data_IF_468284864676
#
_entry.id   IF_468284864676
#
_cell.length_a   1.000
_cell.length_b   1.000
_cell.length_c   1.000
_cell.angle_alpha   90.00
_cell.angle_beta   90.00
_cell.angle_gamma   90.00
#
_symmetry.space_group_name_H-M   'P 1'
#
loop_
_entity.id
_entity.type
_entity.pdbx_description
1 polymer ?
2 non-polymer ?
3 water ?
#
# COMPACT_ATOMS: atom_id res chain seq x y z
N UNK A 1 -22.92 0.74 -15.12
CA UNK A 1 -23.19 2.17 -15.25
C UNK A 1 -23.22 2.83 -13.85
N UNK A 2 -23.72 2.13 -12.85
CA UNK A 2 -23.56 2.55 -11.45
C UNK A 2 -22.07 2.52 -11.08
N UNK A 3 -21.60 3.59 -10.44
CA UNK A 3 -20.18 3.64 -10.08
C UNK A 3 -19.89 2.70 -8.90
N UNK A 4 -18.71 2.10 -8.93
CA UNK A 4 -18.28 1.10 -7.96
C UNK A 4 -17.19 1.71 -7.08
N UNK A 5 -17.37 1.62 -5.76
CA UNK A 5 -16.37 2.05 -4.79
C UNK A 5 -15.87 0.82 -4.03
N UNK A 6 -14.55 0.66 -3.99
CA UNK A 6 -13.89 -0.34 -3.15
C UNK A 6 -13.66 0.30 -1.80
N UNK A 7 -14.24 -0.28 -0.76
CA UNK A 7 -14.17 0.29 0.58
C UNK A 7 -13.05 -0.43 1.34
N UNK A 8 -11.86 0.15 1.30
CA UNK A 8 -10.69 -0.41 1.96
C UNK A 8 -10.67 0.02 3.42
N UNK A 9 -10.48 -0.92 4.33
CA UNK A 9 -10.46 -0.59 5.74
C UNK A 9 -9.82 -1.71 6.54
N UNK A 10 -9.42 -1.41 7.78
CA UNK A 10 -9.04 -2.46 8.75
C UNK A 10 -10.17 -2.89 9.68
N UNK A 11 -11.39 -2.42 9.44
CA UNK A 11 -12.46 -2.63 10.40
C UNK A 11 -12.93 -4.08 10.49
N UNK A 12 -12.68 -4.90 9.47
CA UNK A 12 -13.02 -6.33 9.53
C UNK A 12 -12.19 -7.14 10.49
N UNK A 13 -11.05 -6.59 10.95
CA UNK A 13 -10.17 -7.36 11.82
C UNK A 13 -10.67 -7.41 13.24
N UNK A 14 -11.54 -6.48 13.63
CA UNK A 14 -12.11 -6.40 14.97
C UNK A 14 -13.60 -6.70 14.91
N UNK A 15 -14.06 -7.60 15.78
CA UNK A 15 -15.48 -7.97 15.75
C UNK A 15 -16.39 -6.76 15.92
N UNK A 16 -16.18 -5.99 16.98
CA UNK A 16 -16.98 -4.78 17.20
C UNK A 16 -16.91 -3.83 16.02
N UNK A 17 -15.71 -3.62 15.48
CA UNK A 17 -15.57 -2.67 14.39
C UNK A 17 -16.31 -3.14 13.14
N UNK A 18 -16.22 -4.43 12.85
CA UNK A 18 -16.85 -5.01 11.67
C UNK A 18 -18.37 -4.86 11.75
N UNK A 19 -18.91 -5.06 12.96
CA UNK A 19 -20.34 -5.11 13.16
C UNK A 19 -20.95 -3.73 13.29
N UNK A 20 -20.20 -2.78 13.86
CA UNK A 20 -20.72 -1.49 14.24
C UNK A 20 -20.23 -0.32 13.41
N UNK A 21 -18.98 -0.31 12.95
CA UNK A 21 -18.45 0.85 12.21
C UNK A 21 -18.62 0.74 10.70
N UNK A 22 -18.53 -0.46 10.14
CA UNK A 22 -18.57 -0.58 8.69
C UNK A 22 -19.97 -0.33 8.14
N UNK A 23 -21.04 -0.82 8.77
CA UNK A 23 -22.35 -0.67 8.11
C UNK A 23 -22.77 0.79 7.95
N UNK A 24 -22.53 1.68 8.91
CA UNK A 24 -22.91 3.07 8.66
C UNK A 24 -22.13 3.68 7.50
N UNK A 25 -20.89 3.27 7.28
CA UNK A 25 -20.14 3.80 6.14
C UNK A 25 -20.67 3.22 4.84
N UNK A 26 -20.88 1.91 4.80
CA UNK A 26 -21.52 1.30 3.62
C UNK A 26 -22.83 2.01 3.32
N UNK A 27 -23.67 2.21 4.33
CA UNK A 27 -24.98 2.83 4.09
C UNK A 27 -24.85 4.24 3.56
N UNK A 28 -23.88 5.02 4.07
CA UNK A 28 -23.74 6.39 3.57
C UNK A 28 -23.36 6.37 2.10
N UNK A 29 -22.54 5.41 1.69
CA UNK A 29 -22.14 5.31 0.29
C UNK A 29 -23.29 4.77 -0.56
N UNK A 30 -24.01 3.77 -0.06
CA UNK A 30 -25.13 3.23 -0.82
C UNK A 30 -26.24 4.26 -1.00
N UNK A 31 -26.41 5.16 -0.03
CA UNK A 31 -27.43 6.21 -0.11
C UNK A 31 -27.13 7.20 -1.22
N UNK A 32 -25.91 7.21 -1.74
CA UNK A 32 -25.54 8.01 -2.89
C UNK A 32 -25.70 7.24 -4.19
N UNK A 33 -26.22 6.02 -4.13
CA UNK A 33 -26.39 5.22 -5.34
C UNK A 33 -25.15 4.46 -5.77
N UNK A 34 -24.13 4.42 -4.92
CA UNK A 34 -22.87 3.74 -5.22
C UNK A 34 -23.02 2.24 -4.96
N UNK A 35 -22.41 1.42 -5.82
CA UNK A 35 -22.24 0.00 -5.57
C UNK A 35 -20.97 -0.16 -4.75
N UNK A 36 -21.11 -0.65 -3.54
CA UNK A 36 -20.00 -0.73 -2.59
C UNK A 36 -19.45 -2.15 -2.59
N UNK A 37 -18.14 -2.26 -2.83
CA UNK A 37 -17.45 -3.52 -2.72
C UNK A 37 -16.64 -3.49 -1.43
N UNK A 38 -17.07 -4.27 -0.46
CA UNK A 38 -16.43 -4.28 0.84
C UNK A 38 -15.71 -5.62 0.95
N UNK A 39 -14.37 -5.62 0.97
CA UNK A 39 -13.63 -6.86 0.73
C UNK A 39 -13.75 -7.91 1.82
N UNK A 40 -13.89 -7.55 3.10
CA UNK A 40 -14.01 -8.60 4.10
C UNK A 40 -15.23 -9.47 3.81
N UNK A 41 -16.36 -8.83 3.52
CA UNK A 41 -17.58 -9.55 3.16
C UNK A 41 -17.47 -10.25 1.81
N UNK A 42 -16.92 -9.57 0.81
CA UNK A 42 -16.86 -10.09 -0.55
C UNK A 42 -15.88 -11.25 -0.66
N UNK A 43 -14.72 -11.13 -0.01
CA UNK A 43 -13.57 -11.97 -0.35
C UNK A 43 -12.97 -12.75 0.79
N UNK A 44 -13.04 -12.29 2.04
CA UNK A 44 -12.37 -13.01 3.11
C UNK A 44 -13.22 -14.12 3.70
N UNK A 45 -14.54 -14.10 3.45
CA UNK A 45 -15.42 -15.11 4.03
C UNK A 45 -15.41 -16.35 3.15
N UNK A 46 -14.39 -17.18 3.35
CA UNK A 46 -14.09 -18.31 2.50
C UNK A 46 -13.84 -19.55 3.36
N UNK A 47 -13.65 -20.68 2.67
CA UNK A 47 -13.23 -21.95 3.26
C UNK A 47 -11.76 -21.87 3.68
N UNK A 48 -11.50 -21.63 4.98
CA UNK A 48 -10.10 -21.46 5.39
C UNK A 48 -9.41 -22.80 5.65
N UNK A 49 -10.03 -23.92 5.32
CA UNK A 49 -9.33 -25.19 5.35
C UNK A 49 -8.49 -25.42 4.10
N UNK A 50 -8.63 -24.56 3.09
CA UNK A 50 -7.90 -24.70 1.84
C UNK A 50 -6.52 -24.06 2.01
N UNK A 51 -5.47 -24.82 1.66
CA UNK A 51 -4.11 -24.31 1.86
C UNK A 51 -3.88 -22.97 1.17
N UNK A 52 -4.59 -22.69 0.09
CA UNK A 52 -4.32 -21.50 -0.71
C UNK A 52 -5.24 -20.33 -0.37
N UNK A 53 -5.91 -20.34 0.78
CA UNK A 53 -7.00 -19.36 0.94
C UNK A 53 -6.46 -17.93 0.99
N UNK A 54 -5.32 -17.71 1.65
CA UNK A 54 -4.78 -16.35 1.76
C UNK A 54 -4.37 -15.79 0.40
N UNK A 55 -3.72 -16.61 -0.43
CA UNK A 55 -3.40 -16.21 -1.80
C UNK A 55 -4.66 -15.80 -2.56
N UNK A 56 -5.71 -16.61 -2.43
CA UNK A 56 -6.94 -16.32 -3.17
C UNK A 56 -7.59 -15.01 -2.70
N UNK A 57 -7.60 -14.75 -1.40
CA UNK A 57 -8.14 -13.48 -0.90
C UNK A 57 -7.37 -12.30 -1.50
N UNK A 58 -6.02 -12.40 -1.50
CA UNK A 58 -5.21 -11.31 -2.06
C UNK A 58 -5.56 -11.06 -3.51
N UNK A 59 -5.67 -12.14 -4.29
CA UNK A 59 -5.97 -11.98 -5.70
C UNK A 59 -7.36 -11.39 -5.91
N UNK A 60 -8.32 -11.83 -5.10
CA UNK A 60 -9.68 -11.28 -5.21
C UNK A 60 -9.70 -9.79 -4.89
N UNK A 61 -9.02 -9.37 -3.82
CA UNK A 61 -8.94 -7.94 -3.52
C UNK A 61 -8.26 -7.19 -4.65
N UNK A 62 -7.15 -7.73 -5.14
CA UNK A 62 -6.46 -7.13 -6.29
C UNK A 62 -7.39 -6.94 -7.48
N UNK A 63 -8.13 -7.98 -7.86
CA UNK A 63 -9.02 -7.87 -9.00
C UNK A 63 -10.10 -6.83 -8.75
N UNK A 64 -10.65 -6.81 -7.54
CA UNK A 64 -11.65 -5.79 -7.21
C UNK A 64 -11.07 -4.39 -7.36
N UNK A 65 -9.83 -4.17 -6.92
CA UNK A 65 -9.24 -2.84 -7.06
C UNK A 65 -9.08 -2.49 -8.54
N UNK A 66 -8.68 -3.47 -9.35
CA UNK A 66 -8.55 -3.23 -10.78
C UNK A 66 -9.91 -2.92 -11.43
N UNK A 67 -10.98 -3.52 -10.94
CA UNK A 67 -12.29 -3.40 -11.59
C UNK A 67 -13.14 -2.29 -11.01
N UNK A 68 -12.72 -1.63 -9.93
CA UNK A 68 -13.55 -0.62 -9.32
C UNK A 68 -13.42 0.68 -10.12
N UNK A 69 -14.27 1.66 -9.79
CA UNK A 69 -14.11 2.99 -10.35
C UNK A 69 -13.36 3.92 -9.41
N UNK A 70 -13.51 3.72 -8.10
CA UNK A 70 -12.83 4.51 -7.10
C UNK A 70 -12.58 3.69 -5.86
N UNK A 71 -11.65 4.18 -5.05
CA UNK A 71 -11.40 3.65 -3.72
C UNK A 71 -11.81 4.67 -2.69
N UNK A 72 -12.47 4.19 -1.63
CA UNK A 72 -12.77 4.95 -0.43
C UNK A 72 -11.96 4.29 0.68
N UNK A 73 -10.85 4.91 1.05
CA UNK A 73 -9.87 4.30 1.92
C UNK A 73 -10.00 4.85 3.33
N UNK A 74 -10.34 3.98 4.28
CA UNK A 74 -10.34 4.28 5.71
C UNK A 74 -8.88 4.21 6.19
N UNK A 75 -8.31 5.38 6.46
CA UNK A 75 -6.90 5.51 6.84
C UNK A 75 -6.77 5.97 8.29
N UNK A 76 -7.69 5.50 9.12
CA UNK A 76 -7.59 5.64 10.56
C UNK A 76 -6.41 4.82 11.08
N UNK A 77 -5.89 5.24 12.23
CA UNK A 77 -4.88 4.51 12.93
C UNK A 77 -3.52 5.20 12.87
N UNK A 78 -2.64 4.78 13.77
CA UNK A 78 -1.27 5.28 13.82
C UNK A 78 -0.37 4.04 13.73
N UNK A 79 0.20 3.74 12.56
CA UNK A 79 -0.04 4.35 11.26
C UNK A 79 -1.31 3.77 10.64
N UNK A 80 -1.67 4.26 9.46
CA UNK A 80 -2.75 3.63 8.70
C UNK A 80 -2.41 2.20 8.33
N UNK A 81 -3.45 1.42 8.03
CA UNK A 81 -3.30 -0.02 7.83
C UNK A 81 -2.47 -0.36 6.60
N UNK A 82 -1.53 -1.29 6.74
CA UNK A 82 -0.61 -1.57 5.65
C UNK A 82 -1.30 -2.16 4.41
N UNK A 83 -2.34 -2.97 4.60
CA UNK A 83 -3.06 -3.52 3.46
C UNK A 83 -3.88 -2.46 2.72
N UNK A 84 -4.54 -1.57 3.48
CA UNK A 84 -5.22 -0.44 2.86
C UNK A 84 -4.25 0.38 2.02
N UNK A 85 -3.04 0.57 2.54
CA UNK A 85 -2.04 1.39 1.89
C UNK A 85 -1.64 0.78 0.55
N UNK A 86 -1.44 -0.55 0.51
CA UNK A 86 -1.13 -1.24 -0.75
C UNK A 86 -2.23 -0.98 -1.77
N UNK A 87 -3.48 -1.11 -1.34
CA UNK A 87 -4.63 -0.90 -2.23
C UNK A 87 -4.69 0.53 -2.71
N UNK A 88 -4.41 1.48 -1.83
CA UNK A 88 -4.37 2.89 -2.21
C UNK A 88 -3.32 3.13 -3.28
N UNK A 89 -2.13 2.55 -3.10
CA UNK A 89 -1.10 2.74 -4.12
C UNK A 89 -1.50 2.15 -5.45
N UNK A 90 -2.16 0.99 -5.41
CA UNK A 90 -2.67 0.33 -6.60
C UNK A 90 -3.67 1.26 -7.31
N UNK A 91 -4.56 1.85 -6.53
CA UNK A 91 -5.57 2.74 -7.10
C UNK A 91 -4.94 3.98 -7.72
N UNK A 92 -3.96 4.57 -7.04
CA UNK A 92 -3.26 5.72 -7.59
C UNK A 92 -2.66 5.36 -8.94
N UNK A 93 -1.95 4.24 -8.99
CA UNK A 93 -1.24 3.85 -10.22
C UNK A 93 -2.21 3.51 -11.34
N UNK A 94 -3.40 3.05 -11.01
CA UNK A 94 -4.40 2.67 -12.00
C UNK A 94 -5.36 3.81 -12.34
N UNK A 95 -5.09 5.02 -11.84
CA UNK A 95 -5.89 6.21 -12.16
C UNK A 95 -7.34 6.04 -11.76
N UNK A 96 -7.58 5.30 -10.69
CA UNK A 96 -8.90 5.30 -10.09
C UNK A 96 -9.17 6.60 -9.33
N UNK A 97 -10.45 6.87 -9.10
CA UNK A 97 -10.82 7.94 -8.19
C UNK A 97 -10.34 7.59 -6.78
N UNK A 98 -9.87 8.60 -6.05
CA UNK A 98 -9.30 8.44 -4.71
C UNK A 98 -10.03 9.32 -3.71
N UNK A 99 -10.57 8.71 -2.66
CA UNK A 99 -11.16 9.40 -1.53
C UNK A 99 -10.64 8.77 -0.24
N UNK A 100 -10.25 9.61 0.71
CA UNK A 100 -9.67 9.17 1.97
C UNK A 100 -10.61 9.53 3.12
N UNK A 101 -10.67 8.66 4.11
CA UNK A 101 -11.52 8.87 5.28
C UNK A 101 -10.68 8.70 6.53
N UNK A 102 -10.71 9.70 7.40
CA UNK A 102 -10.03 9.60 8.68
C UNK A 102 -10.75 10.45 9.70
N UNK A 103 -11.41 9.81 10.69
CA UNK A 103 -12.00 10.53 11.81
C UNK A 103 -11.21 10.35 13.09
N UNK A 104 -10.00 9.78 12.99
CA UNK A 104 -9.00 9.72 14.05
C UNK A 104 -8.25 11.03 14.12
N UNK A 105 -8.29 11.71 15.27
CA UNK A 105 -7.77 13.08 15.32
C UNK A 105 -6.28 13.14 15.59
N UNK A 106 -5.63 11.99 15.78
CA UNK A 106 -4.19 11.96 15.96
C UNK A 106 -3.51 12.26 14.64
N UNK A 107 -2.29 12.78 14.73
CA UNK A 107 -1.45 13.01 13.57
C UNK A 107 -0.30 12.02 13.62
N UNK A 108 -0.01 11.42 12.48
CA UNK A 108 1.04 10.43 12.30
C UNK A 108 1.73 10.82 10.99
N UNK A 109 2.73 11.73 11.05
CA UNK A 109 3.16 12.40 9.84
C UNK A 109 4.65 12.67 9.80
N UNK A 110 5.14 12.84 8.58
CA UNK A 110 6.52 13.23 8.27
C UNK A 110 6.62 14.64 7.71
N UNK A 111 5.58 15.46 7.87
CA UNK A 111 5.57 16.77 7.21
C UNK A 111 4.53 17.68 7.85
N UNK A 112 4.57 18.96 7.49
CA UNK A 112 3.68 19.96 8.09
C UNK A 112 2.41 20.21 7.27
N UNK A 113 2.35 19.78 6.02
CA UNK A 113 1.19 20.05 5.16
C UNK A 113 0.03 19.11 5.45
N UNK A 114 0.33 17.82 5.63
CA UNK A 114 -0.68 16.77 5.69
C UNK A 114 -0.66 16.14 7.08
N UNK A 115 -1.80 15.64 7.55
CA UNK A 115 -1.85 14.97 8.87
C UNK A 115 -1.27 13.56 8.86
N UNK A 116 -0.90 13.06 7.70
CA UNK A 116 -0.34 11.74 7.54
C UNK A 116 0.88 11.82 6.63
N UNK A 117 1.54 10.67 6.46
CA UNK A 117 2.67 10.55 5.54
C UNK A 117 2.29 11.13 4.18
N UNK A 118 3.14 12.02 3.67
CA UNK A 118 2.82 12.72 2.44
C UNK A 118 2.56 11.81 1.27
N UNK A 119 3.03 10.57 1.30
CA UNK A 119 2.88 9.78 0.10
C UNK A 119 1.42 9.33 -0.08
N UNK A 120 0.62 9.33 0.99
CA UNK A 120 -0.78 8.95 0.89
C UNK A 120 -1.59 9.95 0.06
N UNK A 121 -1.03 11.12 -0.23
CA UNK A 121 -1.71 12.18 -0.96
C UNK A 121 -1.16 12.37 -2.36
N UNK A 122 -0.33 11.44 -2.80
CA UNK A 122 0.33 11.55 -4.10
C UNK A 122 -0.65 11.45 -5.27
N UNK A 123 -1.80 10.83 -5.06
CA UNK A 123 -2.80 10.75 -6.11
C UNK A 123 -3.82 11.85 -6.08
N UNK A 124 -3.69 12.81 -5.17
CA UNK A 124 -4.60 13.92 -4.99
C UNK A 124 -3.96 15.22 -5.45
N UNK A 125 -4.74 16.22 -5.80
CA UNK A 125 -4.14 17.47 -6.29
C UNK A 125 -3.35 18.19 -5.22
N UNK A 126 -2.39 18.99 -5.67
CA UNK A 126 -1.59 19.77 -4.74
C UNK A 126 -2.45 20.73 -3.95
N UNK A 127 -3.38 21.39 -4.62
CA UNK A 127 -4.29 22.36 -4.01
C UNK A 127 -5.69 21.76 -4.01
N UNK A 128 -6.36 21.78 -2.87
CA UNK A 128 -7.71 21.26 -2.78
C UNK A 128 -7.81 19.77 -2.47
N UNK A 129 -6.71 19.14 -2.00
CA UNK A 129 -6.80 17.74 -1.61
C UNK A 129 -7.80 17.55 -0.48
N UNK A 130 -7.99 18.55 0.36
CA UNK A 130 -8.91 18.44 1.48
C UNK A 130 -10.33 18.10 1.04
N UNK A 131 -10.67 18.43 -0.21
CA UNK A 131 -12.02 18.16 -0.73
C UNK A 131 -12.28 16.67 -0.89
N UNK A 132 -11.20 15.86 -0.97
CA UNK A 132 -11.26 14.43 -1.11
C UNK A 132 -11.05 13.71 0.22
N UNK A 133 -10.92 14.45 1.31
CA UNK A 133 -10.53 13.96 2.62
C UNK A 133 -11.71 14.14 3.59
N UNK A 134 -12.30 13.02 4.01
CA UNK A 134 -13.50 13.03 4.86
C UNK A 134 -13.12 12.76 6.31
N UNK A 135 -13.61 13.58 7.24
CA UNK A 135 -13.26 13.43 8.65
C UNK A 135 -14.44 12.99 9.53
N UNK A 136 -15.60 12.70 8.92
CA UNK A 136 -16.75 12.18 9.65
C UNK A 136 -17.66 11.41 8.70
N UNK A 137 -18.38 10.44 9.25
CA UNK A 137 -19.31 9.69 8.41
C UNK A 137 -20.38 10.61 7.85
N UNK A 138 -20.79 11.62 8.63
CA UNK A 138 -21.83 12.55 8.21
C UNK A 138 -21.40 13.40 7.00
N UNK A 139 -20.10 13.56 6.81
CA UNK A 139 -19.54 14.35 5.71
C UNK A 139 -19.59 13.63 4.37
N UNK A 140 -19.75 12.31 4.35
CA UNK A 140 -19.61 11.53 3.12
C UNK A 140 -20.58 12.01 2.05
N UNK A 141 -21.81 12.35 2.44
CA UNK A 141 -22.83 12.73 1.47
C UNK A 141 -22.84 14.24 1.19
N UNK A 142 -21.79 14.97 1.57
CA UNK A 142 -21.78 16.41 1.32
C UNK A 142 -21.69 16.75 -0.17
N UNK A 143 -22.63 17.55 -0.66
CA UNK A 143 -22.58 17.95 -2.06
C UNK A 143 -21.43 18.90 -2.40
N UNK A 144 -20.72 19.42 -1.41
CA UNK A 144 -19.58 20.28 -1.64
C UNK A 144 -18.23 19.55 -1.58
N UNK A 145 -18.24 18.24 -1.44
CA UNK A 145 -17.02 17.44 -1.41
C UNK A 145 -16.95 16.53 -2.64
N UNK A 146 -15.76 15.94 -2.83
CA UNK A 146 -15.39 15.41 -4.14
C UNK A 146 -16.18 14.18 -4.54
N UNK A 147 -16.57 13.31 -3.58
CA UNK A 147 -17.26 12.09 -3.97
C UNK A 147 -18.59 12.42 -4.66
N UNK A 148 -19.39 13.28 -4.01
CA UNK A 148 -20.66 13.70 -4.60
C UNK A 148 -20.46 14.39 -5.95
N UNK A 149 -19.45 15.25 -6.05
CA UNK A 149 -19.19 15.96 -7.29
C UNK A 149 -18.85 14.98 -8.40
N UNK A 150 -18.05 13.97 -8.07
CA UNK A 150 -17.72 12.93 -9.04
C UNK A 150 -18.97 12.21 -9.55
N UNK A 151 -19.89 11.87 -8.65
CA UNK A 151 -21.11 11.20 -9.06
C UNK A 151 -22.00 12.06 -9.96
N UNK A 152 -21.92 13.39 -9.85
CA UNK A 152 -22.83 14.27 -10.57
C UNK A 152 -22.16 15.01 -11.72
N UNK A 153 -20.93 14.63 -12.06
CA UNK A 153 -20.41 14.90 -13.40
C UNK A 153 -19.36 15.97 -13.60
N UNK B 2 21.93 -1.17 -16.89
CA UNK B 2 21.74 -1.71 -15.55
C UNK B 2 20.26 -1.69 -15.21
N UNK B 3 19.76 -2.73 -14.53
CA UNK B 3 18.40 -2.68 -14.02
C UNK B 3 18.35 -1.74 -12.82
N UNK B 4 17.21 -1.05 -12.69
CA UNK B 4 17.01 -0.02 -11.68
C UNK B 4 16.09 -0.57 -10.61
N UNK B 5 16.56 -0.53 -9.36
CA UNK B 5 15.80 -0.92 -8.16
C UNK B 5 15.52 0.33 -7.35
N UNK B 6 14.25 0.53 -7.01
CA UNK B 6 13.83 1.57 -6.08
C UNK B 6 13.81 0.94 -4.69
N UNK B 7 14.62 1.49 -3.80
CA UNK B 7 14.80 0.95 -2.45
C UNK B 7 13.88 1.74 -1.50
N UNK B 8 12.70 1.21 -1.28
CA UNK B 8 11.69 1.85 -0.43
C UNK B 8 11.93 1.44 1.02
N UNK B 9 11.98 2.40 1.94
CA UNK B 9 12.26 2.06 3.33
C UNK B 9 11.82 3.19 4.24
N UNK B 10 11.67 2.92 5.55
CA UNK B 10 11.49 3.99 6.54
C UNK B 10 12.79 4.44 7.19
N UNK B 11 13.92 3.94 6.70
CA UNK B 11 15.15 4.10 7.44
C UNK B 11 15.68 5.54 7.39
N UNK B 12 15.22 6.36 6.45
CA UNK B 12 15.65 7.75 6.43
C UNK B 12 15.01 8.63 7.49
N UNK B 13 14.03 8.10 8.21
CA UNK B 13 13.36 8.89 9.23
C UNK B 13 14.16 9.02 10.52
N UNK B 14 15.16 8.17 10.71
CA UNK B 14 15.95 8.13 11.92
C UNK B 14 17.38 8.42 11.54
N UNK B 15 18.00 9.36 12.24
CA UNK B 15 19.37 9.78 11.93
C UNK B 15 20.33 8.59 11.95
N UNK B 16 20.31 7.81 13.02
CA UNK B 16 21.19 6.63 13.09
C UNK B 16 20.85 5.60 12.02
N UNK B 17 19.57 5.38 11.74
CA UNK B 17 19.22 4.32 10.81
C UNK B 17 19.61 4.70 9.39
N UNK B 18 19.46 5.98 9.06
CA UNK B 18 19.87 6.46 7.75
C UNK B 18 21.36 6.23 7.55
N UNK B 19 22.14 6.53 8.58
CA UNK B 19 23.60 6.47 8.52
C UNK B 19 24.11 5.03 8.45
N UNK B 20 23.53 4.13 9.23
CA UNK B 20 24.08 2.79 9.41
C UNK B 20 23.32 1.67 8.71
N UNK B 21 22.00 1.78 8.51
CA UNK B 21 21.25 0.64 7.99
C UNK B 21 21.17 0.60 6.48
N UNK B 22 21.08 1.74 5.85
CA UNK B 22 20.84 1.76 4.41
C UNK B 22 22.11 1.43 3.59
N UNK B 23 23.29 1.96 3.93
CA UNK B 23 24.46 1.69 3.07
C UNK B 23 24.77 0.20 2.93
N UNK B 24 24.65 -0.63 3.97
CA UNK B 24 24.87 -2.08 3.69
C UNK B 24 23.89 -2.67 2.70
N UNK B 25 22.63 -2.19 2.69
CA UNK B 25 21.64 -2.73 1.76
C UNK B 25 21.95 -2.27 0.36
N UNK B 26 22.29 -0.99 0.22
CA UNK B 26 22.69 -0.44 -1.07
C UNK B 26 23.90 -1.22 -1.62
N UNK B 27 24.94 -1.41 -0.80
CA UNK B 27 26.12 -2.18 -1.21
C UNK B 27 25.76 -3.59 -1.67
N UNK B 28 24.89 -4.27 -0.94
CA UNK B 28 24.47 -5.60 -1.34
C UNK B 28 23.82 -5.61 -2.71
N UNK B 29 22.97 -4.61 -2.98
CA UNK B 29 22.31 -4.55 -4.27
C UNK B 29 23.30 -4.19 -5.38
N UNK B 30 24.18 -3.24 -5.09
CA UNK B 30 25.11 -2.75 -6.12
C UNK B 30 26.08 -3.84 -6.54
N UNK B 31 26.35 -4.79 -5.66
CA UNK B 31 27.23 -5.89 -6.02
C UNK B 31 26.61 -6.80 -7.06
N UNK B 32 25.28 -6.76 -7.25
CA UNK B 32 24.63 -7.46 -8.35
C UNK B 32 24.55 -6.62 -9.63
N UNK B 33 25.24 -5.50 -9.67
CA UNK B 33 25.22 -4.64 -10.85
C UNK B 33 23.99 -3.77 -10.96
N UNK B 34 23.24 -3.61 -9.88
CA UNK B 34 21.98 -2.85 -9.89
C UNK B 34 22.25 -1.37 -9.68
N UNK B 35 21.51 -0.51 -10.41
CA UNK B 35 21.44 0.91 -10.12
C UNK B 35 20.36 1.13 -9.06
N UNK B 36 20.75 1.61 -7.89
CA UNK B 36 19.85 1.75 -6.74
C UNK B 36 19.35 3.18 -6.66
N UNK B 37 18.05 3.34 -6.66
CA UNK B 37 17.40 4.62 -6.42
C UNK B 37 16.88 4.62 -4.98
N UNK B 38 17.53 5.39 -4.13
CA UNK B 38 17.15 5.48 -2.73
C UNK B 38 16.49 6.83 -2.47
N UNK B 39 15.20 6.89 -2.11
CA UNK B 39 14.48 8.19 -2.20
C UNK B 39 14.90 9.25 -1.19
N UNK B 40 15.33 8.89 0.03
CA UNK B 40 15.72 9.94 0.95
C UNK B 40 16.90 10.72 0.40
N UNK B 41 17.86 10.04 -0.23
CA UNK B 41 19.01 10.71 -0.84
C UNK B 41 18.60 11.44 -2.11
N UNK B 42 17.76 10.83 -2.92
CA UNK B 42 17.35 11.49 -4.17
C UNK B 42 16.51 12.73 -3.91
N UNK B 43 15.78 12.78 -2.80
CA UNK B 43 15.11 14.01 -2.41
C UNK B 43 16.15 14.91 -1.74
N UNK B 52 4.55 23.24 -2.79
CA UNK B 52 5.41 23.13 -1.62
C UNK B 52 6.12 21.77 -1.55
N UNK B 53 6.99 21.64 -0.53
CA UNK B 53 8.01 20.61 -0.59
C UNK B 53 7.41 19.22 -0.43
N UNK B 54 6.38 19.09 0.41
CA UNK B 54 5.83 17.77 0.67
C UNK B 54 5.20 17.18 -0.59
N UNK B 55 4.43 17.99 -1.34
CA UNK B 55 3.83 17.49 -2.56
C UNK B 55 4.90 17.12 -3.58
N UNK B 56 5.97 17.92 -3.66
CA UNK B 56 7.05 17.64 -4.58
C UNK B 56 7.75 16.33 -4.24
N UNK B 57 7.94 16.03 -2.95
CA UNK B 57 8.57 14.75 -2.60
C UNK B 57 7.68 13.60 -3.04
N UNK B 58 6.38 13.73 -2.78
CA UNK B 58 5.43 12.70 -3.19
C UNK B 58 5.48 12.45 -4.69
N UNK B 59 5.52 13.52 -5.50
CA UNK B 59 5.54 13.32 -6.95
C UNK B 59 6.88 12.74 -7.43
N UNK B 60 7.98 13.15 -6.81
CA UNK B 60 9.29 12.60 -7.15
C UNK B 60 9.34 11.10 -6.87
N UNK B 61 8.88 10.69 -5.69
CA UNK B 61 8.86 9.26 -5.38
C UNK B 61 7.96 8.50 -6.34
N UNK B 62 6.79 9.07 -6.66
CA UNK B 62 5.87 8.42 -7.58
C UNK B 62 6.50 8.25 -8.95
N UNK B 63 7.19 9.27 -9.44
CA UNK B 63 7.81 9.15 -10.75
C UNK B 63 8.94 8.13 -10.73
N UNK B 64 9.70 8.10 -9.64
CA UNK B 64 10.76 7.09 -9.50
C UNK B 64 10.18 5.67 -9.54
N UNK B 65 9.04 5.44 -8.89
CA UNK B 65 8.45 4.11 -8.95
C UNK B 65 7.96 3.82 -10.37
N UNK B 66 7.39 4.82 -11.05
CA UNK B 66 6.96 4.62 -12.43
C UNK B 66 8.14 4.24 -13.33
N UNK B 67 9.32 4.81 -13.06
CA UNK B 67 10.49 4.69 -13.94
C UNK B 67 11.45 3.58 -13.54
N UNK B 68 11.24 2.94 -12.38
CA UNK B 68 12.13 1.85 -12.00
C UNK B 68 11.80 0.58 -12.76
N UNK B 69 12.68 -0.41 -12.64
CA UNK B 69 12.38 -1.74 -13.13
C UNK B 69 11.82 -2.64 -12.04
N UNK B 70 12.23 -2.43 -10.80
CA UNK B 70 11.71 -3.20 -9.69
C UNK B 70 11.78 -2.38 -8.40
N UNK B 71 11.02 -2.84 -7.42
CA UNK B 71 11.06 -2.28 -6.08
C UNK B 71 11.66 -3.32 -5.15
N UNK B 72 12.54 -2.86 -4.26
CA UNK B 72 13.04 -3.62 -3.12
C UNK B 72 12.50 -2.90 -1.88
N UNK B 73 11.49 -3.49 -1.24
CA UNK B 73 10.72 -2.84 -0.20
C UNK B 73 11.15 -3.36 1.16
N UNK B 74 11.69 -2.47 1.99
CA UNK B 74 12.02 -2.79 3.37
C UNK B 74 10.73 -2.73 4.18
N UNK B 75 10.25 -3.90 4.64
CA UNK B 75 8.94 -3.99 5.26
C UNK B 75 9.11 -4.45 6.71
N UNK B 76 10.22 -4.07 7.30
CA UNK B 76 10.36 -4.13 8.74
C UNK B 76 9.33 -3.25 9.45
N UNK B 77 9.06 -3.60 10.71
CA UNK B 77 8.21 -2.85 11.63
C UNK B 77 6.87 -3.54 11.85
N UNK B 78 6.19 -3.14 12.92
CA UNK B 78 4.85 -3.64 13.23
C UNK B 78 3.94 -2.41 13.33
N UNK B 79 3.23 -2.03 12.28
CA UNK B 79 3.22 -2.68 10.97
C UNK B 79 4.31 -2.11 10.06
N UNK B 80 4.42 -2.65 8.87
CA UNK B 80 5.30 -2.02 7.87
C UNK B 80 4.90 -0.58 7.58
N UNK B 81 5.88 0.18 7.07
CA UNK B 81 5.68 1.61 6.84
C UNK B 81 4.60 1.91 5.81
N UNK B 82 3.73 2.87 6.13
CA UNK B 82 2.58 3.15 5.26
C UNK B 82 3.01 3.76 3.91
N UNK B 83 4.07 4.56 3.89
CA UNK B 83 4.56 5.10 2.64
C UNK B 83 5.16 4.02 1.75
N UNK B 84 5.98 3.16 2.34
CA UNK B 84 6.50 2.02 1.60
C UNK B 84 5.36 1.21 1.01
N UNK B 85 4.32 0.95 1.82
CA UNK B 85 3.16 0.20 1.32
C UNK B 85 2.51 0.85 0.10
N UNK B 86 2.35 2.17 0.10
CA UNK B 86 1.77 2.86 -1.06
C UNK B 86 2.63 2.62 -2.29
N UNK B 87 3.94 2.77 -2.13
CA UNK B 87 4.86 2.50 -3.24
C UNK B 87 4.80 1.04 -3.70
N UNK B 88 4.70 0.08 -2.77
CA UNK B 88 4.58 -1.32 -3.14
C UNK B 88 3.32 -1.55 -3.98
N UNK B 89 2.20 -0.96 -3.56
CA UNK B 89 0.97 -1.10 -4.32
C UNK B 89 1.09 -0.51 -5.73
N UNK B 90 1.71 0.67 -5.85
CA UNK B 90 1.97 1.26 -7.17
C UNK B 90 2.81 0.33 -8.02
N UNK B 91 3.87 -0.24 -7.42
CA UNK B 91 4.74 -1.16 -8.15
C UNK B 91 3.99 -2.39 -8.62
N UNK B 92 3.16 -2.97 -7.74
CA UNK B 92 2.38 -4.13 -8.16
C UNK B 92 1.49 -3.78 -9.36
N UNK B 93 0.77 -2.65 -9.27
CA UNK B 93 -0.17 -2.28 -10.32
C UNK B 93 0.53 -1.96 -11.62
N UNK B 94 1.78 -1.47 -11.54
CA UNK B 94 2.53 -1.09 -12.74
C UNK B 94 3.36 -2.24 -13.29
N UNK B 95 3.17 -3.43 -12.76
CA UNK B 95 3.82 -4.63 -13.27
C UNK B 95 5.33 -4.58 -13.09
N UNK B 96 5.80 -3.90 -12.05
CA UNK B 96 7.22 -3.91 -11.74
C UNK B 96 7.59 -5.23 -11.06
N UNK B 97 8.89 -5.54 -11.11
CA UNK B 97 9.38 -6.65 -10.30
C UNK B 97 9.29 -6.26 -8.82
N UNK B 98 8.96 -7.24 -7.97
CA UNK B 98 8.65 -7.01 -6.56
C UNK B 98 9.53 -7.91 -5.70
N UNK B 99 10.30 -7.29 -4.78
CA UNK B 99 11.12 -7.99 -3.80
C UNK B 99 10.87 -7.39 -2.42
N UNK B 100 10.75 -8.25 -1.43
CA UNK B 100 10.46 -7.80 -0.08
C UNK B 100 11.62 -8.17 0.85
N UNK B 101 11.91 -7.28 1.79
CA UNK B 101 12.96 -7.48 2.76
C UNK B 101 12.41 -7.27 4.17
N UNK B 102 12.61 -8.25 5.06
CA UNK B 102 12.23 -8.10 6.47
C UNK B 102 13.19 -8.92 7.33
N UNK B 103 14.07 -8.27 8.10
CA UNK B 103 14.88 -8.99 9.09
C UNK B 103 14.37 -8.77 10.51
N UNK B 104 13.14 -8.24 10.63
CA UNK B 104 12.37 -8.14 11.88
C UNK B 104 11.66 -9.46 12.13
N UNK B 105 11.97 -10.13 13.25
CA UNK B 105 11.45 -11.48 13.45
C UNK B 105 10.03 -11.48 14.01
N UNK B 106 9.47 -10.32 14.30
CA UNK B 106 8.09 -10.31 14.80
C UNK B 106 7.12 -10.65 13.68
N UNK B 107 5.98 -11.22 14.08
CA UNK B 107 4.86 -11.46 13.16
C UNK B 107 3.82 -10.38 13.35
N UNK B 108 3.35 -9.83 12.24
CA UNK B 108 2.29 -8.81 12.24
C UNK B 108 1.39 -9.21 11.07
N UNK B 109 0.41 -10.07 11.33
CA UNK B 109 -0.22 -10.81 10.23
C UNK B 109 -1.68 -11.13 10.54
N UNK B 110 -2.45 -11.32 9.46
CA UNK B 110 -3.85 -11.69 9.53
C UNK B 110 -4.10 -13.10 9.02
N UNK B 111 -3.05 -13.93 8.95
CA UNK B 111 -3.17 -15.25 8.36
C UNK B 111 -1.98 -16.10 8.81
N UNK B 112 -2.03 -17.38 8.49
CA UNK B 112 -0.99 -18.32 8.88
C UNK B 112 0.00 -18.65 7.77
N UNK B 113 -0.32 -18.33 6.52
CA UNK B 113 0.58 -18.67 5.43
C UNK B 113 1.78 -17.73 5.39
N UNK B 114 1.53 -16.42 5.52
CA UNK B 114 2.53 -15.39 5.35
C UNK B 114 2.87 -14.76 6.69
N UNK B 115 4.08 -14.17 6.82
CA UNK B 115 4.44 -13.51 8.08
C UNK B 115 3.85 -12.12 8.23
N UNK B 116 3.21 -11.60 7.17
CA UNK B 116 2.63 -10.27 7.16
C UNK B 116 1.21 -10.33 6.59
N UNK B 117 0.56 -9.19 6.61
CA UNK B 117 -0.77 -9.04 5.99
C UNK B 117 -0.72 -9.62 4.58
N UNK B 118 -1.69 -10.52 4.29
CA UNK B 118 -1.64 -11.28 3.03
C UNK B 118 -1.64 -10.39 1.80
N UNK B 119 -2.16 -9.16 1.87
CA UNK B 119 -2.24 -8.30 0.65
C UNK B 119 -0.83 -7.90 0.22
N UNK B 120 0.13 -7.87 1.15
CA UNK B 120 1.48 -7.45 0.75
C UNK B 120 2.12 -8.42 -0.22
N UNK B 121 1.58 -9.63 -0.37
CA UNK B 121 2.13 -10.66 -1.25
C UNK B 121 1.31 -10.81 -2.52
N UNK B 122 0.44 -9.84 -2.80
CA UNK B 122 -0.47 -9.96 -3.93
C UNK B 122 0.26 -9.91 -5.25
N UNK B 123 1.44 -9.31 -5.29
CA UNK B 123 2.19 -9.26 -6.52
C UNK B 123 3.14 -10.42 -6.74
N UNK B 124 3.14 -11.41 -5.86
CA UNK B 124 4.06 -12.54 -5.87
C UNK B 124 3.29 -13.81 -6.21
N UNK B 125 3.95 -14.84 -6.75
CA UNK B 125 3.24 -16.07 -7.08
C UNK B 125 2.73 -16.79 -5.85
N UNK B 126 1.76 -17.68 -6.08
CA UNK B 126 1.22 -18.50 -5.01
C UNK B 126 2.28 -19.44 -4.45
N UNK B 127 3.01 -20.11 -5.34
CA UNK B 127 4.06 -21.06 -4.97
C UNK B 127 5.39 -20.40 -5.24
N UNK B 128 6.29 -20.43 -4.25
CA UNK B 128 7.61 -19.86 -4.41
C UNK B 128 7.72 -18.38 -4.08
N UNK B 129 6.71 -17.80 -3.41
CA UNK B 129 6.82 -16.39 -3.02
C UNK B 129 8.01 -16.17 -2.10
N UNK B 130 8.41 -17.21 -1.36
CA UNK B 130 9.52 -17.10 -0.43
C UNK B 130 10.81 -16.73 -1.15
N UNK B 131 10.91 -17.05 -2.44
CA UNK B 131 12.10 -16.71 -3.21
C UNK B 131 12.24 -15.22 -3.42
N UNK B 132 11.17 -14.45 -3.22
CA UNK B 132 11.17 -13.02 -3.39
C UNK B 132 11.27 -12.30 -2.06
N UNK B 133 11.37 -13.04 -0.97
CA UNK B 133 11.25 -12.55 0.40
C UNK B 133 12.59 -12.78 1.08
N UNK B 134 13.26 -11.70 1.43
CA UNK B 134 14.63 -11.73 1.94
C UNK B 134 14.60 -11.39 3.43
N UNK B 135 15.25 -12.22 4.26
CA UNK B 135 15.21 -12.03 5.70
C UNK B 135 16.58 -11.73 6.30
N UNK B 136 17.60 -11.53 5.46
CA UNK B 136 18.84 -10.90 5.91
C UNK B 136 19.48 -10.19 4.73
N UNK B 137 20.34 -9.22 5.05
CA UNK B 137 21.06 -8.48 4.02
C UNK B 137 21.91 -9.42 3.17
N UNK B 138 22.58 -10.39 3.80
CA UNK B 138 23.44 -11.30 3.06
C UNK B 138 22.67 -12.23 2.12
N UNK B 139 21.37 -12.44 2.35
CA UNK B 139 20.55 -13.24 1.45
C UNK B 139 20.31 -12.54 0.12
N UNK B 140 20.49 -11.22 0.07
CA UNK B 140 20.13 -10.44 -1.11
C UNK B 140 20.85 -10.97 -2.35
N UNK B 141 22.12 -11.36 -2.20
CA UNK B 141 22.88 -11.83 -3.37
C UNK B 141 22.67 -13.29 -3.73
N UNK B 142 21.82 -14.03 -3.01
CA UNK B 142 21.72 -15.47 -3.25
C UNK B 142 21.35 -15.78 -4.69
N UNK B 143 22.14 -16.62 -5.36
CA UNK B 143 21.79 -16.93 -6.74
C UNK B 143 20.67 -17.95 -6.87
N UNK B 144 20.10 -18.41 -5.77
CA UNK B 144 18.90 -19.24 -5.81
C UNK B 144 17.62 -18.44 -5.65
N UNK B 145 17.70 -17.16 -5.33
CA UNK B 145 16.51 -16.35 -5.06
C UNK B 145 16.15 -15.45 -6.24
N UNK B 146 14.99 -14.79 -6.11
CA UNK B 146 14.34 -14.22 -7.29
C UNK B 146 15.08 -13.03 -7.88
N UNK B 147 15.75 -12.22 -7.06
CA UNK B 147 16.44 -11.04 -7.61
C UNK B 147 17.53 -11.44 -8.59
N UNK B 148 18.35 -12.42 -8.21
CA UNK B 148 19.37 -12.93 -9.12
C UNK B 148 18.73 -13.49 -10.38
N UNK B 149 17.68 -14.30 -10.23
CA UNK B 149 17.07 -14.93 -11.39
C UNK B 149 16.40 -13.91 -12.30
N UNK B 150 15.88 -12.82 -11.73
CA UNK B 150 15.34 -11.75 -12.53
C UNK B 150 16.43 -11.05 -13.32
N UNK B 151 17.58 -10.80 -12.70
CA UNK B 151 18.66 -10.13 -13.41
C UNK B 151 19.26 -10.97 -14.53
N UNK B 152 19.12 -12.30 -14.49
CA UNK B 152 19.76 -13.17 -15.47
C UNK B 152 18.79 -13.94 -16.34
N UNK B 153 17.50 -13.70 -16.22
CA UNK B 153 16.53 -14.42 -17.05
C UNK B 153 16.33 -15.89 -16.71
N UNK B 154 16.55 -16.32 -15.46
CA UNK B 154 16.20 -17.68 -15.07
C UNK B 154 14.82 -17.74 -14.42
#
# INVERSE_FOLDING_TARGET
KRKIIYLASPYGFSQQQKTLLLPPIVRALEALGIEVWEPFARNNQIDFSQADWAYRVAQADLQDVKNCDGIFAVVNGTPPDEGVMVELGMAIALNKAIFLFRDDFRRCSDNERYPLNLMLFAGLPEIGWENYYYTSVDEIQSHDKALYKWLTGM
KRKIIYLASPYGFSQQQKTLLLPPIVRALEALGIEVWEPFARNNQIDFSQADWAYRVAQADLQDVKNCDGIFAVVNGTPPDEGVMVELGMAIALNKAIFLFRDDFRRCSDNERYPLNLMLFAGLPEIGWENYYYTSVDEIQSHDKALYKWLTGM
#
